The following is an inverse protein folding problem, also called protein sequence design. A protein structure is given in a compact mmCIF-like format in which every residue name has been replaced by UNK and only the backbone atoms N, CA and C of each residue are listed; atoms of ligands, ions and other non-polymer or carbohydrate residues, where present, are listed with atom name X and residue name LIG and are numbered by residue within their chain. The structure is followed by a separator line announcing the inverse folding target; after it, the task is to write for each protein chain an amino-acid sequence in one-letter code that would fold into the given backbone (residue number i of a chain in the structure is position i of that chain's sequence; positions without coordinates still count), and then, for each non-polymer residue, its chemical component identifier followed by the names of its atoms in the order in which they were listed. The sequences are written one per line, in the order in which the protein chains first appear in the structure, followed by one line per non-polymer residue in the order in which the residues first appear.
data_IF_641387257395
#
_entry.id   IF_641387257395
#
_cell.length_a   1.000
_cell.length_b   1.000
_cell.length_c   1.000
_cell.angle_alpha   90.00
_cell.angle_beta   90.00
_cell.angle_gamma   90.00
#
_symmetry.space_group_name_H-M   'P 1'
#
loop_
_entity.id
_entity.type
_entity.pdbx_description
1 polymer ?
#
# COMPACT_ATOMS: atom_id res chain seq x y z
N UNK A 1 -22.40 20.63 5.64
CA UNK A 1 -20.89 20.40 6.92
C UNK A 1 -20.37 19.55 7.26
N UNK A 2 -20.70 18.27 6.93
CA UNK A 2 -20.09 16.95 7.19
C UNK A 2 -19.25 16.58 6.69
N UNK A 3 -19.12 17.25 4.85
CA UNK A 3 -18.22 16.60 3.68
C UNK A 3 -17.05 17.61 4.01
N UNK A 4 -17.01 19.28 4.56
CA UNK A 4 -15.58 19.78 4.95
C UNK A 4 -14.89 19.26 5.99
N UNK A 5 -16.05 18.77 7.14
CA UNK A 5 -14.94 17.99 8.12
C UNK A 5 -13.90 17.02 7.73
N UNK A 6 -14.82 15.70 6.64
CA UNK A 6 -14.38 14.73 6.90
C UNK A 6 -12.69 15.01 5.71
N UNK A 7 -13.15 16.24 4.77
CA UNK A 7 -11.83 16.53 3.80
C UNK A 7 -10.97 17.08 4.42
N UNK A 8 -10.89 18.12 5.70
CA UNK A 8 -10.27 18.58 6.80
C UNK A 8 -9.74 17.46 7.41
N UNK A 9 -10.10 16.36 7.82
CA UNK A 9 -9.74 15.17 8.61
C UNK A 9 -8.76 14.16 7.79
N UNK A 10 -9.13 14.18 6.63
CA UNK A 10 -8.66 13.78 4.77
C UNK A 10 -7.35 14.06 5.57
N UNK A 11 -6.76 15.58 4.90
CA UNK A 11 -6.19 16.25 4.78
C UNK A 11 -5.07 16.44 6.30
N UNK A 12 -5.57 15.99 7.30
CA UNK A 12 -4.58 15.83 8.42
C UNK A 12 -3.88 14.79 8.70
N UNK A 13 -4.50 13.95 8.06
CA UNK A 13 -4.23 12.16 7.93
C UNK A 13 -2.89 12.31 6.80
N UNK A 14 -3.44 12.50 5.76
CA UNK A 14 -1.92 12.96 4.41
C UNK A 14 -0.95 13.59 5.26
N UNK A 15 -0.99 14.90 5.71
CA UNK A 15 0.10 15.60 5.99
C UNK A 15 0.82 14.91 7.43
N UNK A 16 -0.01 14.11 8.52
CA UNK A 16 0.88 13.52 9.68
C UNK A 16 1.48 12.32 8.82
N UNK A 17 0.87 11.45 7.86
CA UNK A 17 1.90 10.35 7.38
C UNK A 17 2.97 10.92 6.88
N UNK A 18 2.56 11.65 5.96
CA UNK A 18 4.19 12.72 5.45
C UNK A 18 5.27 12.89 6.80
N UNK A 19 4.96 13.65 7.74
CA UNK A 19 5.49 14.24 9.00
C UNK A 19 6.14 12.76 9.39
N UNK A 20 5.35 11.54 9.86
CA UNK A 20 6.10 10.32 10.55
C UNK A 20 6.66 9.64 9.46
N UNK A 21 6.57 9.78 8.36
CA UNK A 21 7.35 9.07 7.10
C UNK A 21 9.23 9.57 7.19
N UNK A 22 8.91 10.98 7.05
CA UNK A 22 9.99 12.08 7.43
C UNK A 22 10.76 12.00 8.01
N UNK A 23 10.33 11.84 9.87
CA UNK A 23 11.04 12.21 10.61
C UNK A 23 10.91 10.88 12.14
N UNK A 24 10.02 9.83 11.24
CA UNK A 24 10.28 8.73 12.48
C UNK A 24 8.70 9.28 13.00
N UNK A 25 8.14 7.68 13.79
CA UNK A 25 7.13 8.22 14.85
C UNK A 25 7.13 8.51 16.46
N UNK A 26 8.74 8.71 16.56
CA UNK A 26 9.46 9.07 18.16
C UNK A 26 9.43 10.20 17.95
N UNK A 27 9.93 10.99 17.22
CA UNK A 27 10.66 12.08 16.81
C UNK A 27 9.21 13.16 16.36
N UNK A 28 8.31 12.77 16.04
CA UNK A 28 7.29 13.21 15.50
C UNK A 28 6.23 13.37 16.56
N UNK A 29 6.20 15.24 16.95
CA UNK A 29 5.08 15.65 17.84
C UNK A 29 3.75 15.95 17.23
N UNK A 30 2.75 16.54 17.95
CA UNK A 30 1.41 16.73 17.30
C UNK A 30 1.25 18.16 17.20
N UNK A 31 2.66 18.58 17.97
CA UNK A 31 2.81 20.24 17.17
C UNK A 31 3.55 20.30 16.07
N UNK A 32 4.17 19.45 15.28
CA UNK A 32 5.08 19.20 13.95
C UNK A 32 3.55 18.88 13.08
N UNK A 33 2.65 17.96 13.50
CA UNK A 33 1.77 17.49 12.55
C UNK A 33 0.71 19.06 12.43
N UNK A 34 -0.13 19.58 13.42
CA UNK A 34 -0.37 20.86 13.34
C UNK A 34 0.00 21.69 12.53
N UNK A 35 1.18 22.63 12.40
CA UNK A 35 2.16 23.36 12.30
C UNK A 35 2.26 22.94 10.60
N UNK A 36 2.54 21.35 10.27
CA UNK A 36 2.50 20.81 9.00
C UNK A 36 1.16 21.03 8.08
N UNK A 37 0.31 21.25 8.92
CA UNK A 37 -1.66 20.60 8.63
C UNK A 37 -1.82 22.55 8.09
N UNK A 38 -1.45 23.18 8.97
CA UNK A 38 -1.80 24.51 8.89
C UNK A 38 -2.91 24.60 9.86
N UNK A 39 -2.83 23.91 10.91
CA UNK A 39 -3.93 24.11 11.34
C UNK A 39 -3.73 23.97 13.37
N UNK A 40 -4.50 24.60 14.24
CA UNK A 40 -4.15 24.62 15.54
C UNK A 40 -3.80 23.41 16.21
N UNK A 41 -3.00 23.16 17.58
CA UNK A 41 -2.92 21.92 18.05
C UNK A 41 -4.59 21.61 18.75
N UNK A 42 -5.05 22.59 19.25
CA UNK A 42 -6.63 22.34 19.47
C UNK A 42 -7.40 21.87 18.17
N UNK A 43 -6.86 22.14 17.08
CA UNK A 43 -8.08 21.66 15.80
C UNK A 43 -7.64 20.16 15.71
N UNK A 44 -6.04 19.54 15.93
CA UNK A 44 -6.07 18.62 16.13
C UNK A 44 -6.93 17.62 17.08
N UNK A 45 -6.89 18.10 18.47
CA UNK A 45 -7.53 16.88 19.41
C UNK A 45 -8.94 17.79 19.08
N UNK A 46 -9.82 18.00 18.30
CA UNK A 46 -11.48 18.01 17.85
C UNK A 46 -11.42 16.60 17.68
N UNK A 47 -10.27 15.91 16.60
CA UNK A 47 -10.69 14.89 15.61
C UNK A 47 -9.89 13.54 16.42
N UNK A 48 -8.60 14.18 16.96
CA UNK A 48 -7.90 12.43 17.73
C UNK A 48 -7.57 13.06 18.64
N UNK A 49 -7.23 12.05 19.68
CA UNK A 49 -7.45 11.90 20.91
C UNK A 49 -5.73 11.76 21.51
N UNK A 50 -5.15 11.17 20.55
CA UNK A 50 -3.46 11.26 20.66
C UNK A 50 -2.54 10.65 19.39
N UNK A 51 -1.52 11.17 19.80
CA UNK A 51 -0.33 10.64 18.67
C UNK A 51 -0.97 9.47 17.81
N UNK A 52 -0.86 8.15 18.68
CA UNK A 52 -1.47 7.19 18.06
C UNK A 52 -2.41 6.79 17.40
N UNK A 53 -3.35 7.29 17.47
CA UNK A 53 -4.90 7.85 16.70
C UNK A 53 -4.70 8.15 15.26
N UNK A 54 -3.92 9.27 15.46
CA UNK A 54 -3.64 10.20 14.34
C UNK A 54 -2.78 8.82 13.93
N UNK A 55 -1.44 8.23 13.95
CA UNK A 55 -0.74 7.64 13.12
C UNK A 55 -1.71 5.94 12.85
N UNK A 56 -2.31 5.62 13.56
CA UNK A 56 -2.84 4.18 13.26
C UNK A 56 -3.70 4.99 12.17
N UNK A 57 -5.03 5.80 12.06
CA UNK A 57 -5.61 7.03 11.10
C UNK A 57 -4.72 6.66 9.83
N UNK A 58 -3.84 7.56 9.72
CA UNK A 58 -3.18 7.75 8.61
C UNK A 58 -2.55 6.60 7.82
N UNK A 59 -2.20 5.36 8.52
CA UNK A 59 -1.70 4.37 8.00
C UNK A 59 -2.75 3.95 7.59
N UNK A 60 -3.89 3.08 8.39
CA UNK A 60 -5.06 3.05 7.47
C UNK A 60 -5.24 3.36 6.30
N UNK A 61 -6.00 4.87 6.10
CA UNK A 61 -6.01 5.74 5.21
C UNK A 61 -5.31 5.07 3.98
N UNK A 62 -3.90 5.06 4.13
CA UNK A 62 -2.84 5.08 3.03
C UNK A 62 -3.07 3.70 2.37
N UNK A 63 -3.53 2.69 3.27
CA UNK A 63 -3.61 1.44 3.07
C UNK A 63 -5.20 1.15 2.20
N UNK A 64 -6.25 1.56 2.77
CA UNK A 64 -7.52 1.58 1.67
C UNK A 64 -7.28 2.38 0.42
N UNK A 65 -6.60 3.51 0.31
CA UNK A 65 -6.48 4.30 -0.79
C UNK A 65 -5.54 3.76 -1.87
N UNK A 66 -4.38 2.88 -1.44
CA UNK A 66 -3.57 2.20 -2.26
C UNK A 66 -4.03 0.35 -2.52
N UNK A 67 -5.26 0.17 -1.69
CA UNK A 67 -6.02 -0.83 -2.13
C UNK A 67 -7.15 -0.68 -2.90
N UNK A 68 -7.75 1.00 -2.75
CA UNK A 68 -9.03 1.51 -3.70
C UNK A 68 -8.12 1.45 -5.21
N UNK A 69 -6.83 2.38 -5.25
CA UNK A 69 -6.08 2.26 -6.68
C UNK A 69 -5.28 0.73 -7.21
N UNK A 70 -5.29 0.10 -6.90
CA UNK A 70 -4.96 -1.03 -6.85
C UNK A 70 -6.01 -1.94 -7.44
N UNK A 71 -7.07 -1.92 -7.15
CA UNK A 71 -8.10 -2.24 -7.49
C UNK A 71 -8.88 -1.40 -8.92
N UNK A 72 -9.17 -0.62 -8.88
CA UNK A 72 -9.63 0.58 -9.74
C UNK A 72 -8.17 -0.27 -11.34
N UNK A 73 -7.03 -0.18 -11.17
CA UNK A 73 -6.40 -0.77 -12.30
C UNK A 73 -6.19 -1.93 -12.23
N UNK A 74 -6.70 -3.42 -11.75
CA UNK A 74 -7.18 -4.36 -11.82
C UNK A 74 -8.30 -4.82 -12.39
N UNK A 75 -9.49 -3.53 -11.99
CA UNK A 75 -10.59 -3.66 -12.84
C UNK A 75 -10.58 -2.87 -14.51
N UNK A 76 -9.29 -2.38 -14.88
CA UNK A 76 -9.37 -1.57 -16.19
C UNK A 76 -9.46 -2.63 -17.25
N UNK A 77 -10.55 -2.99 -17.76
CA UNK A 77 -10.58 -3.50 -18.73
C UNK A 77 -9.65 -3.13 -19.96
N UNK A 78 -8.85 -1.99 -20.15
CA UNK A 78 -8.44 -1.74 -21.41
C UNK A 78 -7.01 -1.95 -21.37
N UNK A 79 -6.54 -2.73 -20.01
CA UNK A 79 -5.38 -3.29 -20.38
C UNK A 79 -5.15 -4.74 -19.90
N UNK A 80 -3.81 -4.89 -20.53
CA UNK A 80 -3.76 -6.47 -20.76
C UNK A 80 -3.38 -7.25 -19.08
N UNK A 81 -3.70 -8.46 -18.84
CA UNK A 81 -3.17 -9.05 -18.03
C UNK A 81 -1.83 -8.44 -17.15
N UNK A 82 -0.88 -8.51 -18.08
CA UNK A 82 0.70 -8.20 -17.25
C UNK A 82 0.53 -6.79 -17.10
N UNK A 83 -0.38 -5.96 -17.82
CA UNK A 83 -0.08 -4.08 -17.15
C UNK A 83 -0.71 -3.86 -16.49
N UNK A 84 -2.26 -4.96 -16.02
CA UNK A 84 -2.95 -4.85 -14.91
C UNK A 84 -2.15 -5.22 -13.81
N UNK A 85 -1.02 -6.28 -13.83
CA UNK A 85 -0.60 -6.87 -12.64
C UNK A 85 0.62 -6.33 -12.35
N UNK A 86 0.85 -5.59 -13.17
CA UNK A 86 2.38 -4.70 -13.44
C UNK A 86 2.42 -3.55 -12.07
N UNK A 87 0.90 -2.71 -13.03
CA UNK A 87 0.60 -1.20 -12.40
C UNK A 87 0.14 -1.53 -11.15
N UNK A 88 -0.79 -2.26 -10.90
CA UNK A 88 -0.98 -2.74 -9.45
C UNK A 88 0.03 -3.21 -8.47
N UNK A 89 0.71 -4.19 -8.88
CA UNK A 89 1.85 -4.38 -7.91
C UNK A 89 2.87 -3.19 -7.33
N UNK A 90 3.33 -2.24 -8.49
CA UNK A 90 3.45 -0.84 -8.71
C UNK A 90 3.49 -0.04 -7.33
N UNK A 91 1.76 -0.22 -7.65
CA UNK A 91 0.79 1.01 -6.72
C UNK A 91 0.93 0.46 -5.10
N UNK A 92 0.82 -0.79 -5.23
CA UNK A 92 1.09 -1.80 -3.69
C UNK A 92 2.59 -1.42 -3.14
N UNK A 93 3.73 -1.55 -3.89
CA UNK A 93 4.99 -2.17 -3.29
C UNK A 93 5.58 -1.00 -4.06
N UNK A 94 6.00 -0.79 -5.67
CA UNK A 94 7.03 -0.31 -5.88
C UNK A 94 7.12 1.24 -5.44
N UNK A 95 6.20 2.11 -5.59
CA UNK A 95 6.11 3.61 -5.39
C UNK A 95 5.91 3.41 -3.07
N UNK A 96 6.92 2.46 -2.74
CA UNK A 96 7.62 2.33 -1.50
C UNK A 96 8.80 2.00 -1.28
N UNK A 97 9.87 1.39 -2.82
CA UNK A 97 11.07 1.73 -2.73
C UNK A 97 11.93 2.91 -2.85
N UNK A 98 12.76 2.51 -2.22
CA UNK A 98 13.80 3.47 -1.85
C UNK A 98 12.96 5.19 -1.08
N UNK A 99 11.98 4.73 -0.30
CA UNK A 99 11.54 5.54 0.63
C UNK A 99 11.50 5.41 2.28
N UNK A 100 11.94 3.80 2.48
CA UNK A 100 12.65 4.20 3.94
C UNK A 100 13.79 3.95 4.24
N UNK A 101 14.27 5.11 4.85
CA UNK A 101 15.17 5.06 5.16
C UNK A 101 15.63 4.41 6.53
N UNK A 102 17.03 4.98 6.96
CA UNK A 102 17.25 3.93 8.55
C UNK A 102 16.25 4.55 9.69
N UNK A 103 15.11 5.42 9.69
CA UNK A 103 14.39 5.65 10.54
C UNK A 103 13.05 4.58 10.26
N UNK A 104 13.13 4.11 9.31
CA UNK A 104 11.86 2.68 8.81
C UNK A 104 11.30 1.67 10.05
N UNK A 105 12.41 1.30 10.48
CA UNK A 105 12.68 0.43 11.28
C UNK A 105 11.61 1.35 12.54
N UNK A 106 11.98 2.28 13.04
CA UNK A 106 10.83 2.78 13.80
C UNK A 106 9.59 2.80 13.75
N UNK A 107 9.60 3.00 12.31
CA UNK A 107 7.87 3.34 11.75
C UNK A 107 7.15 2.04 11.90
N UNK A 108 7.62 1.09 11.04
CA UNK A 108 7.78 -0.58 11.12
C UNK A 108 7.17 -1.20 12.65
N UNK A 109 8.10 -1.07 13.68
CA UNK A 109 7.80 -1.01 14.60
C UNK A 109 6.39 -0.84 14.87
N UNK A 110 6.37 0.26 15.02
CA UNK A 110 5.42 1.16 15.43
C UNK A 110 3.62 0.77 14.62
N UNK A 111 3.95 0.69 13.37
CA UNK A 111 2.92 0.13 12.39
C UNK A 111 2.64 -1.24 13.05
N UNK A 112 3.29 -2.48 13.07
CA UNK A 112 2.64 -3.50 13.83
C UNK A 112 2.19 -3.39 15.66
N UNK A 113 3.24 -2.87 16.41
CA UNK A 113 2.54 -2.37 17.84
C UNK A 113 0.81 -1.71 17.77
N UNK A 114 0.70 -0.86 16.46
CA UNK A 114 -0.89 -0.04 16.84
C UNK A 114 -1.66 -0.71 15.88
N UNK A 115 -1.76 -1.08 14.75
CA UNK A 115 -2.39 -1.61 13.33
C UNK A 115 -2.46 -3.29 13.92
N UNK A 116 -1.41 -4.10 14.42
CA UNK A 116 -1.82 -5.12 14.20
C UNK A 116 -1.84 -5.99 13.39
N UNK A 117 -3.38 -6.89 12.80
CA UNK A 117 -3.48 -7.36 11.75
C UNK A 117 -3.90 -6.56 10.76
N UNK A 118 -4.09 -5.49 10.88
CA UNK A 118 -4.46 -4.57 9.52
C UNK A 118 -3.88 -4.20 8.74
N UNK A 119 -2.73 -4.47 8.65
CA UNK A 119 -1.68 -4.57 7.58
C UNK A 119 -1.93 -5.91 6.59
N UNK A 120 -1.35 -6.98 7.52
CA UNK A 120 -2.15 -8.43 7.15
C UNK A 120 -3.21 -8.39 5.97
N UNK A 121 -4.74 -8.17 6.89
CA UNK A 121 -5.69 -8.02 6.09
C UNK A 121 -5.90 -7.25 4.81
N UNK A 122 -5.44 -6.22 4.62
CA UNK A 122 -5.32 -5.23 3.48
C UNK A 122 -4.25 -5.97 2.41
N UNK A 123 -3.09 -6.72 2.88
CA UNK A 123 -2.07 -7.26 1.76
C UNK A 123 -2.89 -8.77 1.59
N UNK A 124 -3.82 -9.18 2.22
CA UNK A 124 -4.49 -10.49 2.00
C UNK A 124 -5.44 -9.97 0.35
N UNK A 125 -6.54 -9.24 1.35
CA UNK A 125 -7.71 -8.40 0.32
C UNK A 125 -7.04 -8.27 -1.39
N UNK A 126 -5.86 -7.74 -0.83
CA UNK A 126 -4.64 -7.46 -2.23
C UNK A 126 -4.27 -8.80 -3.33
N UNK A 127 -3.64 -9.62 -2.31
CA UNK A 127 -3.47 -10.76 -3.35
C UNK A 127 -4.76 -11.87 -3.63
N UNK A 128 -5.70 -11.59 -2.95
CA UNK A 128 -6.99 -11.97 -3.40
C UNK A 128 -7.61 -11.60 -4.84
N UNK A 129 -7.69 -10.16 -5.06
CA UNK A 129 -7.49 -9.88 -5.87
C UNK A 129 -6.83 -10.00 -7.15
N UNK A 130 -5.37 -10.13 -7.10
CA UNK A 130 -4.75 -10.21 -7.91
C UNK A 130 -5.45 -12.00 -8.29
N UNK A 131 -5.65 -13.37 -7.22
CA UNK A 131 -5.71 -14.05 -7.89
C UNK A 131 -6.77 -14.15 -8.87
N UNK A 132 -7.70 -13.15 -8.49
CA UNK A 132 -9.53 -13.24 -9.29
C UNK A 132 -9.02 -13.22 -10.59
N UNK A 133 -8.27 -11.84 -10.78
CA UNK A 133 -7.43 -11.12 -12.18
C UNK A 133 -6.85 -12.50 -13.28
N UNK A 134 -5.94 -12.84 -12.35
CA UNK A 134 -5.12 -14.10 -12.87
C UNK A 134 -6.36 -15.60 -13.43
N UNK A 135 -6.49 -15.37 -12.58
CA UNK A 135 -7.78 -17.06 -13.29
C UNK A 135 -8.77 -16.33 -14.10
N UNK A 136 -9.19 -15.32 -13.87
CA UNK A 136 -10.43 -14.52 -15.32
C UNK A 136 -9.21 -14.92 -16.25
N UNK A 137 -8.23 -14.24 -16.55
CA UNK A 137 -7.28 -14.73 -17.66
C UNK A 137 -6.79 -15.78 -18.69
N UNK A 138 -7.33 -16.68 -17.59
CA UNK A 138 -6.61 -18.23 -17.73
C UNK A 138 -7.83 -18.84 -19.06
N UNK A 139 -7.08 -18.80 -20.51
CA UNK A 139 -8.27 -19.06 -21.76
C UNK A 139 -8.71 -20.39 -21.83
N UNK A 140 -8.10 -21.41 -20.48
CA UNK A 140 -8.67 -22.87 -20.20
C UNK A 140 -9.33 -22.60 -18.88
N UNK A 141 -10.18 -22.95 -18.37
CA UNK A 141 -10.41 -23.77 -17.17
C UNK A 141 -10.10 -25.08 -17.10
N UNK A 142 -8.65 -25.74 -17.07
CA UNK A 142 -8.16 -26.43 -16.52
C UNK A 142 -7.94 -27.00 -15.33
N UNK A 143 -8.26 -28.09 -15.05
CA UNK A 143 -8.22 -29.00 -13.50
C UNK A 143 -7.20 -27.96 -12.74
N UNK A 144 -6.87 -27.42 -11.66
CA UNK A 144 -6.07 -26.91 -10.82
C UNK A 144 -5.67 -25.02 -11.51
N UNK A 145 -6.26 -24.64 -12.34
CA UNK A 145 -6.28 -23.33 -12.92
C UNK A 145 -6.25 -22.16 -11.63
N UNK A 146 -7.24 -22.43 -10.57
CA UNK A 146 -7.22 -21.82 -9.25
C UNK A 146 -6.22 -21.53 -8.45
N UNK A 147 -5.22 -22.90 -8.61
CA UNK A 147 -4.37 -23.55 -7.97
C UNK A 147 -2.90 -22.53 -8.46
N UNK A 148 -2.59 -22.84 -9.85
CA UNK A 148 -2.32 -21.69 -10.35
C UNK A 148 -2.24 -20.36 -10.00
N UNK A 149 -3.22 -20.11 -10.43
CA UNK A 149 -3.71 -18.42 -10.29
C UNK A 149 -3.04 -18.01 -8.95
N UNK A 150 -4.02 -18.78 -7.71
CA UNK A 150 -3.46 -18.64 -5.88
C UNK A 150 -1.75 -18.67 -5.85
N UNK A 151 -1.24 -19.01 -6.47
CA UNK A 151 0.33 -19.75 -6.61
C UNK A 151 1.05 -18.11 -6.84
N UNK A 152 0.71 -18.11 -8.58
CA UNK A 152 1.42 -16.71 -9.46
C UNK A 152 0.62 -15.75 -7.97
N UNK A 153 0.09 -15.38 -7.77
CA UNK A 153 -0.52 -14.45 -6.89
C UNK A 153 0.45 -14.17 -5.71
N UNK A 154 0.34 -15.52 -5.17
CA UNK A 154 1.27 -15.24 -3.62
C UNK A 154 2.99 -15.26 -4.01
N UNK A 155 4.09 -15.87 -5.48
CA UNK A 155 5.20 -15.73 -5.70
C UNK A 155 5.38 -14.05 -6.05
N UNK A 156 4.03 -13.41 -6.87
CA UNK A 156 4.25 -11.60 -7.24
C UNK A 156 4.55 -10.96 -6.28
N UNK A 157 3.19 -11.20 -4.72
CA UNK A 157 3.25 -10.16 -3.84
C UNK A 157 4.49 -11.08 -2.61
N UNK A 158 4.95 -12.22 -2.70
CA UNK A 158 6.17 -12.46 -2.28
C UNK A 158 7.94 -11.70 -2.56
N UNK A 159 7.77 -12.14 -3.85
CA UNK A 159 8.33 -11.04 -4.52
C UNK A 159 8.14 -9.52 -4.53
N UNK A 160 7.15 -8.76 -4.26
CA UNK A 160 6.88 -7.80 -4.31
C UNK A 160 7.56 -6.90 -3.01
N UNK A 161 7.34 -7.66 -1.78
CA UNK A 161 7.18 -7.58 -0.08
C UNK A 161 8.97 -7.44 -0.30
N UNK A 162 9.56 -8.44 -0.80
CA UNK A 162 11.31 -8.31 -0.74
C UNK A 162 12.05 -7.54 -1.38
N UNK A 163 11.41 -7.25 -2.65
CA UNK A 163 12.20 -6.43 -3.49
C UNK A 163 12.09 -5.16 -3.14
N UNK A 164 11.10 -4.85 -2.51
CA UNK A 164 10.96 -2.94 -2.11
C UNK A 164 11.73 -2.33 -0.97
N UNK A 165 12.44 -3.32 -0.33
CA UNK A 165 13.31 -3.32 0.57
C UNK A 165 14.98 -3.38 -0.31
N UNK A 166 14.87 -4.34 -1.10
CA UNK A 166 16.35 -4.87 -1.86
C UNK A 166 16.93 -3.48 -3.08
N UNK A 167 15.99 -2.93 -3.79
CA UNK A 167 16.25 -2.11 -4.74
C UNK A 167 16.39 -1.04 -4.02
N UNK A 168 17.55 0.11 -4.83
CA UNK A 168 17.52 1.21 -4.53
C UNK A 168 16.94 2.17 -5.23
N UNK A 169 16.30 1.58 -6.31
CA UNK A 169 15.12 2.46 -7.53
C UNK A 169 13.84 2.05 -7.92
N UNK A 170 13.30 2.71 -7.96
CA UNK A 170 11.75 1.81 -8.63
C UNK A 170 11.60 1.62 -9.45
N UNK A 171 13.15 1.77 -10.70
CA UNK A 171 12.92 1.68 -11.98
C UNK A 171 13.58 -0.10 -12.02
N UNK A 172 14.53 -0.41 -10.67
CA UNK A 172 14.64 -1.39 -11.25
C UNK A 172 13.83 -2.64 -10.39
N UNK A 173 13.13 -2.04 -10.02
CA UNK A 173 11.98 -2.80 -9.24
C UNK A 173 11.08 -3.30 -10.24
N UNK A 174 10.47 -2.46 -10.78
CA UNK A 174 9.39 -2.44 -11.96
C UNK A 174 10.13 -3.50 -13.14
N UNK A 175 11.86 -3.54 -13.58
CA UNK A 175 12.04 -4.08 -14.55
C UNK A 175 11.93 -5.43 -13.63
N UNK A 176 12.31 -5.86 -12.63
CA UNK A 176 12.56 -7.22 -11.99
C UNK A 176 10.79 -7.60 -11.94
N UNK A 177 9.93 -6.73 -11.92
CA UNK A 177 8.35 -7.06 -11.56
C UNK A 177 8.06 -7.88 -12.65
N UNK A 178 8.36 -7.14 -13.90
CA UNK A 178 7.96 -7.09 -15.26
C UNK A 178 8.34 -8.47 -15.67
N UNK A 179 9.93 -8.95 -15.46
CA UNK A 179 10.44 -9.84 -16.10
C UNK A 179 9.49 -10.96 -15.20
N UNK A 180 8.88 -11.22 -13.79
CA UNK A 180 8.79 -12.23 -13.14
C UNK A 180 7.01 -12.24 -13.51
N UNK A 181 6.26 -10.97 -13.93
CA UNK A 181 4.93 -11.35 -14.45
C UNK A 181 5.33 -12.20 -15.76
N UNK A 182 5.80 -11.92 -16.79
CA UNK A 182 6.23 -12.26 -18.01
C UNK A 182 6.40 -14.03 -17.83
N UNK A 183 7.14 -14.11 -16.94
CA UNK A 183 7.48 -15.73 -16.76
C UNK A 183 6.38 -16.40 -16.36
N UNK A 184 6.15 -15.63 -15.09
CA UNK A 184 4.68 -16.34 -14.42
C UNK A 184 3.22 -16.82 -15.37
N UNK A 185 3.04 -15.58 -16.31
CA UNK A 185 1.89 -15.34 -16.61
C UNK A 185 2.25 -16.04 -18.66
N UNK A 186 2.88 -16.50 -18.84
CA UNK A 186 3.45 -17.07 -20.18
C UNK A 186 2.67 -17.82 -20.88
N UNK A 187 2.13 -18.84 -19.90
CA UNK A 187 1.13 -20.16 -20.59
C UNK A 187 -0.22 -20.03 -19.65
N UNK A 188 -0.86 -18.83 -19.59
CA UNK A 188 -1.77 -18.62 -19.18
C UNK A 188 -2.94 -18.11 -20.46
#
# INVERSE_FOLDING_TARGET
MEGNESARQTHVLEIALAVFVRHGFRKTSIEDIAKAAGISRQGIYLHFKNKDEIFSASIQKALDDHLQAANRILDDDRLTLEEKLLKALDEWFGRHVGLLGPEASDLLAQCERVLGDAVGKSRSSFQKKLEKVILASSARKTKGADKRAATIADMLCACGMTWKHSFSSRQEFLKKMCDAIHLCCRDL
#
